data_IF_347306019418
#
_entry.id   IF_347306019418
#
_cell.length_a   1.000
_cell.length_b   1.000
_cell.length_c   1.000
_cell.angle_alpha   90.00
_cell.angle_beta   90.00
_cell.angle_gamma   90.00
#
_symmetry.space_group_name_H-M   'P 1'
#
loop_
_entity.id
_entity.type
_entity.pdbx_description
1 polymer ?
#
# COMPACT_ATOMS: atom_id res chain seq x y z
N UNK A 1 -32.50 6.31 56.71
CA UNK A 1 -32.02 6.72 55.48
C UNK A 1 -30.93 6.93 55.17
N UNK A 2 -29.97 6.21 54.34
CA UNK A 2 -28.82 5.80 53.91
C UNK A 2 -29.48 6.10 52.86
N UNK A 3 -29.00 7.01 51.96
CA UNK A 3 -28.81 7.37 50.31
C UNK A 3 -27.37 6.57 49.80
N UNK A 4 -27.60 5.18 49.22
CA UNK A 4 -25.98 5.08 48.75
C UNK A 4 -26.69 5.67 47.07
N UNK A 5 -25.04 6.26 46.92
CA UNK A 5 -24.80 7.27 45.49
C UNK A 5 -24.18 5.60 44.80
N UNK A 6 -24.50 5.64 43.72
CA UNK A 6 -24.17 4.24 42.72
C UNK A 6 -23.16 5.08 42.03
N UNK A 7 -21.99 5.37 41.73
CA UNK A 7 -21.43 6.19 40.93
C UNK A 7 -21.18 5.03 39.52
N UNK A 8 -21.87 5.28 38.51
CA UNK A 8 -21.60 4.48 37.47
C UNK A 8 -20.47 4.86 36.46
N UNK A 9 -19.19 4.09 36.89
CA UNK A 9 -18.17 4.62 35.73
C UNK A 9 -18.44 3.76 34.32
N UNK A 10 -18.54 4.98 34.13
CA UNK A 10 -18.91 4.77 32.23
C UNK A 10 -17.07 4.71 31.52
N UNK A 11 -16.82 3.72 31.49
CA UNK A 11 -15.60 3.13 30.84
C UNK A 11 -15.78 3.71 29.17
N UNK A 12 -15.00 4.58 28.77
CA UNK A 12 -15.01 5.30 27.49
C UNK A 12 -14.35 4.83 26.93
N UNK A 13 -14.50 3.33 25.56
CA UNK A 13 -13.97 2.56 25.05
C UNK A 13 -13.08 3.61 24.00
N UNK A 14 -12.04 3.91 24.00
CA UNK A 14 -10.83 4.64 23.22
C UNK A 14 -10.63 3.54 22.13
N UNK A 15 -10.86 3.43 20.95
CA UNK A 15 -11.03 2.79 19.75
C UNK A 15 -9.52 2.86 19.38
N UNK A 16 -8.88 2.27 19.57
CA UNK A 16 -7.06 1.88 19.18
C UNK A 16 -7.19 2.22 17.57
N UNK A 17 -6.84 3.25 16.46
CA UNK A 17 -6.22 3.14 15.56
C UNK A 17 -5.71 2.07 15.22
N UNK A 18 -6.09 0.93 13.82
CA UNK A 18 -5.98 0.20 13.58
C UNK A 18 -3.84 0.38 12.89
N UNK A 19 -3.14 -0.68 13.17
CA UNK A 19 -1.92 -0.36 12.54
C UNK A 19 -1.75 -0.48 11.01
N UNK A 20 -1.01 0.73 10.62
CA UNK A 20 -0.70 0.87 9.16
C UNK A 20 -1.32 -0.07 7.69
N UNK A 21 -0.80 -1.24 8.44
CA UNK A 21 -0.70 -2.76 7.46
C UNK A 21 -2.52 -2.99 7.33
N UNK A 22 -2.92 -2.51 8.11
CA UNK A 22 -4.31 -2.72 8.18
C UNK A 22 -5.33 -1.90 7.21
N UNK A 23 -4.79 -0.51 6.94
CA UNK A 23 -5.33 0.57 6.28
C UNK A 23 -4.90 0.87 4.42
N UNK A 24 -6.29 0.04 4.16
CA UNK A 24 -6.21 0.21 2.67
C UNK A 24 -5.39 1.26 1.65
N UNK A 25 -6.11 2.07 1.89
CA UNK A 25 -5.37 3.40 1.29
C UNK A 25 -3.99 3.78 1.40
N UNK A 26 -3.42 3.42 2.49
CA UNK A 26 -1.78 3.45 2.83
C UNK A 26 -1.33 2.14 2.13
N UNK A 27 -1.75 0.83 3.35
CA UNK A 27 -0.90 -0.45 2.84
C UNK A 27 -1.09 -0.74 1.18
N UNK A 28 -2.52 -1.21 0.28
CA UNK A 28 -2.88 -0.72 -0.87
C UNK A 28 -1.96 -0.18 -2.00
N UNK A 29 -2.35 1.20 -1.47
CA UNK A 29 -1.25 2.02 -2.64
C UNK A 29 0.55 2.00 -2.42
N UNK A 30 1.23 1.15 -1.15
CA UNK A 30 2.42 1.14 -1.51
C UNK A 30 2.70 -0.43 -2.06
N UNK A 31 1.79 -1.28 -1.51
CA UNK A 31 1.61 -2.32 -2.62
C UNK A 31 1.01 -1.88 -4.34
N UNK A 32 0.52 -1.59 -4.53
CA UNK A 32 0.18 -1.08 -5.98
C UNK A 32 1.43 -0.47 -6.68
N UNK A 33 2.34 0.32 -5.63
CA UNK A 33 3.46 0.74 -6.23
C UNK A 33 4.71 -0.24 -6.41
N UNK A 34 4.50 -0.65 -5.40
CA UNK A 34 5.99 -2.15 -5.42
C UNK A 34 5.50 -3.26 -7.13
N UNK A 35 4.07 -3.24 -6.70
CA UNK A 35 4.20 -4.24 -8.11
C UNK A 35 4.26 -3.64 -9.57
N UNK A 36 3.51 -2.13 -9.73
CA UNK A 36 4.29 -1.27 -10.72
C UNK A 36 5.98 -1.28 -11.18
N UNK A 37 6.45 -1.33 -9.67
CA UNK A 37 7.93 -1.13 -10.10
C UNK A 37 8.38 -2.47 -10.80
N UNK A 38 8.21 -3.89 -9.90
CA UNK A 38 8.56 -5.33 -10.81
C UNK A 38 7.92 -5.32 -11.87
N UNK A 39 7.16 -4.81 -12.37
CA UNK A 39 6.50 -4.68 -13.97
C UNK A 39 7.34 -4.17 -14.77
N UNK A 40 8.04 -2.56 -14.99
CA UNK A 40 9.03 -1.79 -15.17
C UNK A 40 10.23 -2.28 -15.39
N UNK A 41 10.34 -3.13 -14.46
CA UNK A 41 11.72 -3.77 -14.24
C UNK A 41 12.19 -5.08 -15.02
N UNK A 42 10.84 -5.29 -15.37
CA UNK A 42 11.02 -6.77 -16.06
C UNK A 42 10.53 -6.70 -17.46
N UNK A 43 10.20 -5.41 -18.08
CA UNK A 43 9.21 -5.02 -18.97
C UNK A 43 10.19 -3.38 -19.76
N UNK A 44 10.59 -4.15 -20.75
CA UNK A 44 11.85 -2.33 -21.39
C UNK A 44 10.80 -1.75 -22.41
N UNK A 45 9.16 -2.44 -22.72
CA UNK A 45 8.23 -1.83 -23.35
C UNK A 45 7.39 -0.84 -22.08
N UNK A 46 7.64 -0.88 -21.37
CA UNK A 46 6.71 -0.14 -20.15
C UNK A 46 7.74 0.71 -19.36
N UNK A 47 7.26 1.67 -18.90
CA UNK A 47 7.82 2.49 -17.98
C UNK A 47 6.92 3.49 -16.97
N UNK A 48 7.63 3.50 -15.95
CA UNK A 48 7.40 4.40 -14.74
C UNK A 48 6.68 5.96 -15.17
N UNK A 49 5.57 6.25 -14.50
CA UNK A 49 4.81 7.41 -14.26
C UNK A 49 5.88 8.11 -13.30
N UNK A 50 6.87 8.61 -13.69
CA UNK A 50 7.93 8.79 -12.32
C UNK A 50 6.87 9.98 -11.12
N UNK A 51 6.74 11.14 -11.81
CA UNK A 51 6.41 11.79 -11.21
C UNK A 51 4.97 11.89 -10.44
N UNK A 52 4.10 11.03 -11.00
CA UNK A 52 2.96 10.73 -10.66
C UNK A 52 3.35 9.65 -9.18
N UNK A 53 4.28 8.70 -9.61
CA UNK A 53 4.62 7.63 -8.35
C UNK A 53 5.03 8.38 -7.25
N UNK A 54 5.93 9.33 -6.84
CA UNK A 54 6.21 10.53 -6.15
C UNK A 54 5.35 10.78 -5.60
N UNK A 55 4.31 11.69 -6.35
CA UNK A 55 2.86 12.30 -5.99
C UNK A 55 2.04 11.67 -5.00
N UNK A 56 2.28 10.14 -5.56
CA UNK A 56 1.17 9.39 -4.94
C UNK A 56 1.89 8.96 -3.39
N UNK A 57 3.03 8.58 -3.11
CA UNK A 57 3.91 8.22 -2.16
C UNK A 57 3.97 9.27 -0.85
N UNK A 58 4.00 10.95 -1.39
CA UNK A 58 4.08 12.06 -0.71
C UNK A 58 2.55 12.40 -0.12
N UNK A 59 1.81 11.74 -0.54
CA UNK A 59 0.53 12.36 -0.66
C UNK A 59 0.42 11.08 0.72
N UNK A 60 0.76 10.01 0.83
CA UNK A 60 0.50 8.55 1.41
C UNK A 60 0.69 9.51 2.93
N UNK A 61 1.88 10.23 3.28
CA UNK A 61 2.24 10.51 4.78
C UNK A 61 0.62 11.70 5.11
N UNK A 62 0.85 12.62 3.97
CA UNK A 62 -0.45 13.64 4.51
C UNK A 62 -1.60 12.73 4.80
N UNK A 63 -2.21 11.70 3.97
CA UNK A 63 -3.12 10.69 4.06
C UNK A 63 -3.25 10.34 5.96
N UNK A 64 -1.94 9.72 6.42
CA UNK A 64 -1.72 9.07 7.20
C UNK A 64 -1.71 10.08 8.80
N UNK A 65 -1.19 11.03 8.01
CA UNK A 65 -1.69 12.11 8.98
C UNK A 65 -3.04 12.68 9.38
N UNK A 66 -3.93 12.82 8.89
CA UNK A 66 -5.37 12.88 8.59
C UNK A 66 -5.97 12.22 9.58
N UNK A 67 -5.86 10.74 9.15
CA UNK A 67 -6.28 9.78 9.86
C UNK A 67 -5.95 9.61 11.26
N UNK A 68 -4.61 10.44 12.03
CA UNK A 68 -4.41 10.27 13.00
C UNK A 68 -3.16 10.00 13.39
N UNK A 69 -2.29 9.77 12.37
CA UNK A 69 -0.96 8.62 12.82
C UNK A 69 0.12 9.50 12.89
N UNK A 70 0.37 9.76 13.65
CA UNK A 70 2.09 10.52 14.17
C UNK A 70 3.12 10.47 13.35
N UNK A 71 4.06 10.99 12.55
CA UNK A 71 5.15 11.12 11.96
C UNK A 71 6.44 10.06 12.56
N UNK A 72 6.25 9.71 13.84
CA UNK A 72 6.91 8.31 14.17
C UNK A 72 6.68 6.92 14.07
N UNK A 73 5.16 7.28 14.04
CA UNK A 73 4.09 5.95 13.45
C UNK A 73 4.61 5.57 12.26
N UNK A 74 4.12 6.55 11.15
CA UNK A 74 4.19 6.58 9.80
C UNK A 74 6.35 6.21 9.78
N UNK A 75 6.66 6.70 10.16
CA UNK A 75 8.26 6.26 9.74
C UNK A 75 8.36 5.34 10.53
N UNK A 76 8.33 4.58 11.46
CA UNK A 76 8.80 3.59 12.42
C UNK A 76 7.65 2.11 10.95
N UNK A 77 6.59 2.16 10.53
CA UNK A 77 5.93 1.22 9.17
C UNK A 77 6.93 1.70 7.98
N UNK A 78 7.29 2.81 7.59
CA UNK A 78 8.31 2.71 6.41
C UNK A 78 9.65 2.36 6.32
N UNK A 79 10.46 2.46 7.67
CA UNK A 79 11.25 1.59 7.88
C UNK A 79 11.35 0.16 8.35
N UNK A 80 10.58 -0.24 8.89
CA UNK A 80 10.04 -1.81 9.39
C UNK A 80 10.61 -3.13 8.36
N UNK A 81 11.74 -3.91 8.53
CA UNK A 81 11.86 -4.71 7.60
C UNK A 81 10.98 -6.04 7.64
N UNK A 82 10.29 -5.85 8.84
CA UNK A 82 9.05 -7.25 8.77
C UNK A 82 7.90 -6.33 7.62
N UNK A 83 7.53 -5.03 7.62
CA UNK A 83 6.71 -4.70 6.88
C UNK A 83 7.00 -4.58 5.36
N UNK A 84 8.04 -4.42 4.86
CA UNK A 84 8.64 -4.52 3.80
C UNK A 84 9.08 -5.90 3.47
N UNK A 85 9.60 -7.30 3.93
CA UNK A 85 9.38 -8.12 3.78
C UNK A 85 7.84 -8.80 3.42
N UNK A 86 7.06 -8.54 4.31
CA UNK A 86 5.74 -9.17 4.16
C UNK A 86 4.96 -8.30 2.75
N UNK A 87 5.24 -6.93 2.50
CA UNK A 87 4.48 -6.25 1.22
C UNK A 87 5.40 -6.78 -0.03
N UNK A 88 6.39 -7.19 0.37
CA UNK A 88 7.16 -8.63 -0.95
C UNK A 88 6.70 -9.28 -0.94
N UNK A 89 6.41 -10.58 -0.16
CA UNK A 89 5.94 -11.50 -0.21
C UNK A 89 3.93 -11.82 -0.94
N UNK A 90 3.70 -10.10 -0.68
CA UNK A 90 2.56 -10.03 -0.99
C UNK A 90 1.96 -9.35 -2.20
N UNK A 91 3.45 -8.74 -2.69
CA UNK A 91 3.51 -7.96 -4.15
C UNK A 91 4.10 -9.39 -5.36
N UNK A 92 4.97 -10.79 -4.74
CA UNK A 92 5.63 -11.80 -5.66
C UNK A 92 3.79 -12.51 -5.92
N UNK A 93 3.37 -12.92 -4.71
CA UNK A 93 2.15 -13.45 -4.41
C UNK A 93 0.83 -12.93 -5.50
N UNK A 94 1.16 -11.55 -5.90
CA UNK A 94 -0.01 -11.06 -6.87
C UNK A 94 0.58 -11.25 -8.28
N UNK A 95 1.56 -11.11 -8.17
CA UNK A 95 2.35 -11.10 -9.68
C UNK A 95 2.14 -12.89 -9.95
N UNK A 96 2.20 -13.78 -9.39
CA UNK A 96 2.37 -15.39 -9.44
C UNK A 96 0.78 -15.71 -9.75
N UNK A 97 -0.30 -15.15 -9.21
CA UNK A 97 -1.48 -15.12 -9.54
C UNK A 97 -1.97 -14.57 -10.70
N UNK A 98 -1.68 -13.41 -11.00
CA UNK A 98 -1.93 -13.09 -12.17
C UNK A 98 -1.07 -13.67 -13.57
N UNK A 99 -0.18 -14.44 -13.15
CA UNK A 99 0.78 -15.40 -13.93
C UNK A 99 1.74 -15.33 -14.58
N UNK A 100 2.84 -14.46 -13.87
CA UNK A 100 3.87 -13.81 -13.74
C UNK A 100 4.93 -14.99 -13.57
N UNK A 101 6.27 -15.30 -14.30
CA UNK A 101 6.85 -16.37 -13.96
C UNK A 101 8.30 -15.47 -13.96
N UNK A 102 8.90 -15.56 -12.64
CA UNK A 102 10.36 -14.94 -12.80
C UNK A 102 11.35 -15.39 -13.61
N UNK A 103 12.02 -14.52 -14.38
CA UNK A 103 12.70 -14.06 -15.94
C UNK A 103 11.89 -14.51 -16.69
N UNK A 104 10.54 -14.37 -17.18
CA UNK A 104 9.81 -14.87 -18.47
C UNK A 104 9.34 -12.86 -18.14
N UNK A 105 10.14 -12.59 -18.81
CA UNK A 105 10.17 -10.80 -19.25
C UNK A 105 8.17 -10.95 -20.28
N UNK A 106 8.29 -11.75 -21.11
CA UNK A 106 6.75 -11.20 -21.58
C UNK A 106 5.72 -11.28 -20.32
N UNK A 107 5.79 -12.28 -19.78
CA UNK A 107 4.83 -12.60 -18.31
C UNK A 107 4.43 -11.17 -17.91
N UNK A 108 5.48 -10.19 -17.69
CA UNK A 108 5.49 -8.94 -17.05
C UNK A 108 4.85 -7.67 -17.91
N UNK A 109 5.56 -8.12 -19.31
CA UNK A 109 4.48 -7.11 -20.07
C UNK A 109 2.97 -7.54 -20.16
N UNK A 110 2.99 -8.59 -20.30
CA UNK A 110 1.44 -9.33 -20.40
C UNK A 110 0.56 -8.23 -19.41
N UNK A 111 0.81 -8.72 -18.29
CA UNK A 111 0.59 -7.97 -17.13
C UNK A 111 0.18 -6.26 -17.07
N UNK A 112 1.28 -6.00 -17.05
CA UNK A 112 1.73 -4.41 -17.53
C UNK A 112 0.81 -3.83 -18.14
N UNK A 113 0.45 -4.56 -19.64
CA UNK A 113 -0.47 -3.82 -20.40
C UNK A 113 -1.95 -4.18 -19.51
N UNK A 114 -1.76 -4.89 -19.37
CA UNK A 114 -3.63 -5.30 -18.64
C UNK A 114 -4.15 -4.18 -17.67
N UNK A 115 -2.89 -4.03 -16.77
CA UNK A 115 -3.04 -2.92 -15.92
C UNK A 115 -3.37 -1.64 -15.86
N UNK A 116 -2.62 -1.58 -17.57
CA UNK A 116 -2.67 0.17 -18.27
C UNK A 116 -4.02 0.30 -18.77
N UNK A 117 -4.77 -0.70 -19.25
CA UNK A 117 -6.17 -0.83 -19.85
C UNK A 117 -7.08 -1.05 -18.73
N UNK A 118 -7.10 -1.42 -17.12
CA UNK A 118 -7.67 -1.08 -16.46
C UNK A 118 -7.70 0.11 -15.50
N UNK A 119 -6.55 0.76 -15.44
CA UNK A 119 -6.63 2.28 -15.08
C UNK A 119 -6.40 2.41 -14.10
N UNK A 120 -6.55 1.19 -13.39
CA UNK A 120 -6.16 1.10 -11.68
C UNK A 120 -5.37 1.77 -11.18
N UNK A 121 -4.69 1.83 -10.02
CA UNK A 121 -3.92 1.93 -8.85
C UNK A 121 -2.21 1.69 -9.95
N UNK A 122 -2.50 0.24 -10.21
CA UNK A 122 -0.96 0.17 -10.35
C UNK A 122 -1.06 0.56 -12.09
N UNK A 123 -2.18 0.29 -13.39
CA UNK A 123 -1.66 0.98 -14.09
C UNK A 123 -1.60 2.60 -14.67
N UNK A 124 -2.42 3.05 -13.66
CA UNK A 124 -2.09 4.60 -13.48
C UNK A 124 -0.53 5.21 -13.02
N UNK A 125 0.45 4.47 -12.82
CA UNK A 125 1.88 4.07 -12.55
C UNK A 125 2.29 4.01 -13.63
N UNK A 126 2.06 3.66 -14.67
CA UNK A 126 2.53 2.95 -15.84
C UNK A 126 2.24 3.44 -17.23
N UNK A 127 3.29 3.13 -18.13
CA UNK A 127 2.84 3.85 -19.37
C UNK A 127 3.38 3.03 -20.56
N UNK A 128 2.57 2.64 -21.43
CA UNK A 128 3.55 2.07 -22.76
C UNK A 128 4.56 3.29 -23.33
N UNK A 129 6.07 2.63 -23.45
CA UNK A 129 7.11 3.66 -24.88
C UNK A 129 6.49 3.74 -25.57
#
# INVERSE_FOLDING_TARGET
MILAFTLALVASTVSAKPPLREVPEIDGTILAVGIADEIRKNCPDISARLIRAVSVLNGLKGTARKLGYSDAEIDAYRKSDVEKARLKAERDQYLRDAGVRAGAQDTYCALGRVEIEKGGQIGALLRMN
#
